data_IF_952914769934
#
_entry.id   IF_952914769934
#
_cell.length_a   1.000
_cell.length_b   1.000
_cell.length_c   1.000
_cell.angle_alpha   90.00
_cell.angle_beta   90.00
_cell.angle_gamma   90.00
#
_symmetry.space_group_name_H-M   'P 1'
#
loop_
_entity.id
_entity.type
_entity.pdbx_description
1 polymer ?
#
# COMPACT_ATOMS: atom_id res chain seq x y z
N UNK A 1 50.78 34.98 45.23
CA UNK A 1 51.20 33.88 44.68
C UNK A 1 49.81 32.79 43.82
N UNK A 2 49.37 33.19 42.69
CA UNK A 2 48.49 32.63 41.65
C UNK A 2 46.64 32.59 41.98
N UNK A 3 46.15 33.11 41.36
CA UNK A 3 44.31 33.51 41.68
C UNK A 3 44.29 33.02 40.09
N UNK A 4 44.02 31.47 39.79
CA UNK A 4 43.62 31.17 38.50
C UNK A 4 41.67 31.37 38.55
N UNK A 5 41.71 32.58 37.58
CA UNK A 5 39.94 33.00 37.34
C UNK A 5 38.90 31.97 37.19
N UNK A 6 38.21 31.51 37.13
CA UNK A 6 37.15 30.54 36.74
C UNK A 6 35.67 31.25 36.59
N UNK A 7 35.48 31.84 35.35
CA UNK A 7 34.77 32.72 35.15
C UNK A 7 33.14 31.58 35.55
N UNK A 8 32.36 31.76 36.31
CA UNK A 8 30.78 30.84 36.34
C UNK A 8 30.03 32.06 36.83
N UNK A 9 29.11 31.92 35.38
CA UNK A 9 28.17 32.69 35.44
C UNK A 9 26.79 32.63 35.98
N UNK A 10 26.08 32.65 36.52
CA UNK A 10 25.14 32.57 37.63
C UNK A 10 23.98 33.00 37.05
N UNK A 11 22.78 32.44 36.66
CA UNK A 11 21.37 33.05 36.73
C UNK A 11 20.45 32.39 37.80
N UNK A 12 19.92 32.82 38.22
CA UNK A 12 19.19 32.75 39.74
C UNK A 12 18.19 31.79 39.71
N UNK A 13 17.81 30.80 40.74
CA UNK A 13 16.90 29.87 40.87
C UNK A 13 16.16 30.57 41.55
N UNK A 14 14.24 30.87 41.13
CA UNK A 14 13.27 31.41 42.48
C UNK A 14 12.41 30.21 42.16
N UNK A 15 12.58 29.63 43.39
CA UNK A 15 11.36 29.18 44.17
C UNK A 15 10.22 29.69 43.87
N UNK A 16 8.91 28.96 43.92
CA UNK A 16 7.48 28.97 44.57
C UNK A 16 6.68 29.81 43.52
N UNK A 17 6.37 28.52 42.68
CA UNK A 17 4.59 28.70 42.97
C UNK A 17 4.34 27.23 42.54
N UNK A 18 3.76 26.07 43.00
CA UNK A 18 2.92 25.32 43.24
C UNK A 18 1.20 25.49 42.59
N UNK A 19 1.06 25.54 41.27
CA UNK A 19 -0.07 25.71 40.60
C UNK A 19 -0.76 24.10 39.99
N UNK A 20 -1.22 23.67 40.34
CA UNK A 20 -2.27 22.52 40.01
C UNK A 20 -2.55 22.48 38.53
N UNK A 21 -2.32 21.83 37.91
CA UNK A 21 -2.42 21.71 36.21
C UNK A 21 -4.08 21.88 36.22
N UNK A 22 -3.97 22.99 35.61
CA UNK A 22 -4.92 23.59 34.87
C UNK A 22 -5.24 22.73 33.37
N UNK A 23 -6.61 22.24 33.41
CA UNK A 23 -6.83 21.65 31.90
C UNK A 23 -6.82 22.07 30.56
N UNK A 24 -5.52 22.75 30.13
CA UNK A 24 -5.43 23.26 28.77
C UNK A 24 -3.66 23.66 28.50
N UNK A 25 -2.75 22.49 28.48
CA UNK A 25 -2.08 22.60 27.31
C UNK A 25 -1.56 21.08 27.20
N UNK A 26 -1.84 20.72 26.13
CA UNK A 26 -1.03 19.27 25.09
C UNK A 26 -1.56 19.91 23.85
N UNK A 27 -1.37 20.88 22.82
CA UNK A 27 -0.52 20.76 21.67
C UNK A 27 -0.04 19.66 20.90
N UNK A 28 -0.54 18.32 20.96
CA UNK A 28 -0.21 17.27 20.14
C UNK A 28 -0.68 17.81 19.07
N UNK A 29 0.37 17.91 17.86
CA UNK A 29 -0.58 17.26 16.74
C UNK A 29 -0.73 15.79 16.19
N UNK A 30 -1.49 15.45 16.62
CA UNK A 30 -1.59 13.78 16.39
C UNK A 30 -2.70 13.97 14.89
N UNK A 31 -2.21 14.20 13.81
CA UNK A 31 -3.46 14.47 12.50
C UNK A 31 -2.54 13.74 11.11
N UNK A 32 -1.05 13.22 11.83
CA UNK A 32 -0.92 12.19 10.54
C UNK A 32 -1.93 10.82 10.31
N UNK A 33 -2.59 10.76 9.37
CA UNK A 33 -3.74 9.69 8.99
C UNK A 33 -4.27 9.31 9.73
N UNK A 34 -6.05 9.54 9.67
CA UNK A 34 -6.88 9.15 10.57
C UNK A 34 -8.03 8.44 10.22
N UNK A 35 -7.83 7.25 9.28
CA UNK A 35 -8.56 6.64 8.30
C UNK A 35 -8.25 5.02 8.55
N UNK A 36 -9.83 4.24 8.28
CA UNK A 36 -9.54 2.99 8.89
C UNK A 36 -9.08 2.21 7.27
N UNK A 37 -7.98 1.33 7.68
CA UNK A 37 -7.04 1.08 6.71
C UNK A 37 -5.99 1.23 6.08
N UNK A 38 -5.67 3.18 7.04
CA UNK A 38 -4.25 3.87 7.07
C UNK A 38 -3.25 3.06 8.05
N UNK A 39 -1.68 2.78 7.83
CA UNK A 39 -1.10 2.84 9.03
C UNK A 39 -0.81 3.67 10.02
N UNK A 40 -1.80 3.66 10.43
CA UNK A 40 -2.11 4.73 12.06
C UNK A 40 -3.52 3.93 12.60
N UNK A 41 -3.85 3.15 13.12
CA UNK A 41 -5.02 3.20 13.73
C UNK A 41 -5.90 3.67 15.07
N UNK A 42 -4.66 4.03 15.54
CA UNK A 42 -4.76 4.50 17.10
C UNK A 42 -5.61 6.13 17.24
N UNK A 43 -5.87 6.49 16.27
CA UNK A 43 -6.75 8.16 15.71
C UNK A 43 -8.20 8.66 15.58
N UNK A 44 -8.61 7.34 15.75
CA UNK A 44 -10.25 7.41 15.87
C UNK A 44 -10.85 5.87 16.90
N UNK A 45 -11.55 6.77 17.51
CA UNK A 45 -13.13 6.12 18.62
C UNK A 45 -13.46 5.63 17.34
N UNK A 46 -13.81 4.64 16.84
CA UNK A 46 -14.91 4.14 16.35
C UNK A 46 -16.33 4.45 16.89
N UNK A 47 -17.09 5.89 17.16
CA UNK A 47 -18.05 5.87 17.70
C UNK A 47 -19.36 4.94 17.17
N UNK A 48 -19.33 3.99 16.50
CA UNK A 48 -20.41 3.40 15.85
C UNK A 48 -20.83 2.37 16.65
N UNK A 49 -21.80 2.68 16.93
CA UNK A 49 -22.44 1.29 17.98
C UNK A 49 -23.35 0.69 17.47
N UNK A 50 -22.72 -0.24 16.49
CA UNK A 50 -23.17 -1.63 16.22
C UNK A 50 -23.46 -2.54 17.04
N UNK A 51 -25.15 -2.55 17.21
CA UNK A 51 -25.82 -2.96 17.99
C UNK A 51 -25.04 -4.56 18.06
N UNK A 52 -25.46 -5.35 19.06
CA UNK A 52 -24.34 -6.60 19.03
C UNK A 52 -25.69 -7.61 18.37
N UNK A 53 -26.85 -7.28 18.58
CA UNK A 53 -28.16 -8.04 18.17
C UNK A 53 -28.61 -7.34 16.82
N UNK A 54 -27.97 -7.06 15.56
CA UNK A 54 -28.27 -6.79 14.41
C UNK A 54 -27.94 -8.40 13.51
N UNK A 55 -28.75 -8.79 13.10
CA UNK A 55 -29.21 -10.47 12.25
C UNK A 55 -27.88 -10.12 11.45
N UNK A 56 -27.75 -11.05 10.56
CA UNK A 56 -26.94 -12.09 9.45
C UNK A 56 -27.34 -11.07 8.14
N UNK A 57 -28.61 -10.37 8.02
CA UNK A 57 -28.93 -9.74 6.77
C UNK A 57 -28.52 -8.30 7.26
N UNK A 58 -28.70 -7.58 8.27
CA UNK A 58 -28.53 -6.50 8.84
C UNK A 58 -27.24 -6.21 8.63
N UNK A 59 -26.14 -7.14 9.09
CA UNK A 59 -24.66 -6.78 8.56
C UNK A 59 -24.10 -6.92 7.77
N UNK A 60 -25.00 -7.32 6.79
CA UNK A 60 -24.42 -7.82 5.30
C UNK A 60 -24.99 -6.61 4.88
N UNK A 61 -26.40 -5.83 4.78
CA UNK A 61 -26.84 -4.50 4.84
C UNK A 61 -25.82 -3.63 5.00
N UNK A 62 -25.53 -3.51 6.18
CA UNK A 62 -24.78 -2.45 6.74
C UNK A 62 -23.49 -2.43 5.85
N UNK A 63 -22.47 -3.56 5.52
CA UNK A 63 -21.31 -4.30 5.13
C UNK A 63 -21.23 -3.02 3.63
N UNK A 64 -22.34 -3.32 2.57
CA UNK A 64 -22.91 -2.89 1.60
C UNK A 64 -23.50 -1.68 1.33
N UNK A 65 -23.94 -0.68 2.39
CA UNK A 65 -24.95 0.36 2.24
C UNK A 65 -23.42 1.57 3.08
N UNK A 66 -22.77 1.35 4.06
CA UNK A 66 -22.58 1.89 5.12
C UNK A 66 -21.42 2.80 4.02
N UNK A 67 -21.64 4.00 3.92
CA UNK A 67 -20.29 4.95 3.94
C UNK A 67 -20.44 5.64 2.23
N UNK A 68 -21.86 5.78 1.17
CA UNK A 68 -21.62 6.07 0.25
C UNK A 68 -21.90 7.38 0.07
N UNK A 69 -22.47 7.95 1.22
CA UNK A 69 -23.00 9.64 1.51
C UNK A 69 -22.24 10.34 1.98
N UNK A 70 -20.33 9.60 2.59
CA UNK A 70 -19.59 9.87 2.78
C UNK A 70 -18.52 10.51 2.17
N UNK A 71 -18.18 12.05 2.63
CA UNK A 71 -17.72 12.96 1.42
C UNK A 71 -16.23 12.51 1.52
N UNK A 72 -15.86 12.24 3.01
CA UNK A 72 -14.04 11.99 3.57
C UNK A 72 -13.85 10.47 2.30
N UNK A 73 -14.98 9.60 2.46
CA UNK A 73 -14.70 8.67 1.29
C UNK A 73 -14.51 8.89 -0.15
N UNK A 74 -15.47 9.58 -0.74
CA UNK A 74 -14.98 10.43 -2.16
C UNK A 74 -13.81 10.89 -2.28
N UNK A 75 -13.40 11.88 -1.74
CA UNK A 75 -12.33 12.45 -1.21
C UNK A 75 -10.64 11.85 -1.15
N UNK A 76 -11.04 10.48 -0.07
CA UNK A 76 -9.90 9.45 -0.75
C UNK A 76 -9.73 8.71 -1.73
N UNK A 77 -11.35 8.64 -2.27
CA UNK A 77 -11.12 8.02 -3.79
C UNK A 77 -10.09 8.59 -4.68
N UNK A 78 -10.65 9.93 -4.80
CA UNK A 78 -9.94 11.16 -5.83
C UNK A 78 -8.95 10.91 -5.68
N UNK A 79 -7.72 10.86 -4.24
CA UNK A 79 -6.37 10.92 -3.95
C UNK A 79 -6.11 9.31 -3.90
N UNK A 80 -6.68 8.25 -4.29
CA UNK A 80 -5.64 7.14 -4.91
C UNK A 80 -5.96 7.19 -6.03
N UNK A 81 -6.74 7.97 -6.76
CA UNK A 81 -7.06 8.57 -8.34
C UNK A 81 -5.78 8.97 -8.69
N UNK A 82 -5.35 10.09 -8.25
CA UNK A 82 -4.71 11.04 -8.21
C UNK A 82 -2.81 10.02 -7.71
N UNK A 83 -2.73 9.89 -6.70
CA UNK A 83 -1.71 8.36 -6.43
C UNK A 83 -1.54 7.66 -7.37
N UNK A 84 -2.49 7.00 -7.63
CA UNK A 84 -2.18 6.06 -8.86
C UNK A 84 -1.82 6.41 -10.24
N UNK A 85 -2.35 7.30 -10.78
CA UNK A 85 -1.88 8.43 -11.88
C UNK A 85 -0.43 8.56 -11.66
N UNK A 86 0.10 9.04 -10.68
CA UNK A 86 1.25 9.58 -10.55
C UNK A 86 2.52 8.33 -10.51
N UNK A 87 1.91 7.42 -9.33
CA UNK A 87 2.62 5.98 -9.18
C UNK A 87 3.03 5.05 -10.79
N UNK A 88 1.97 5.04 -11.58
CA UNK A 88 1.80 4.31 -12.66
C UNK A 88 2.83 5.11 -13.54
N UNK A 89 2.77 6.31 -13.70
CA UNK A 89 3.44 7.31 -14.54
C UNK A 89 4.94 7.14 -14.45
N UNK A 90 5.27 7.43 -12.62
CA UNK A 90 6.84 7.20 -12.38
C UNK A 90 7.22 5.95 -12.79
N UNK A 91 6.28 5.29 -12.19
CA UNK A 91 7.21 3.58 -12.49
C UNK A 91 7.24 2.94 -14.17
N UNK A 92 6.43 3.96 -14.99
CA UNK A 92 6.83 3.59 -16.44
C UNK A 92 8.43 3.90 -16.96
N UNK A 93 8.57 5.29 -16.55
CA UNK A 93 9.67 6.23 -16.37
C UNK A 93 10.74 5.76 -16.21
N UNK A 94 10.51 5.08 -14.66
CA UNK A 94 11.74 4.93 -14.08
C UNK A 94 12.11 3.44 -14.66
N UNK A 95 11.28 2.62 -15.21
CA UNK A 95 11.64 1.06 -15.93
C UNK A 95 12.07 1.06 -17.32
N UNK A 96 11.40 2.25 -17.45
CA UNK A 96 12.48 2.60 -19.23
C UNK A 96 13.36 3.49 -18.95
N UNK A 97 14.20 4.21 -17.79
CA UNK A 97 15.46 4.40 -17.80
C UNK A 97 16.43 3.50 -17.38
N UNK A 98 15.90 2.45 -16.48
CA UNK A 98 16.63 1.06 -16.71
C UNK A 98 17.07 0.46 -17.61
N UNK A 99 16.01 0.28 -18.36
CA UNK A 99 16.25 -0.08 -19.46
C UNK A 99 17.32 0.70 -20.88
N UNK A 100 16.84 2.03 -20.44
CA UNK A 100 18.14 2.56 -21.48
C UNK A 100 19.82 2.88 -21.22
N UNK A 101 19.88 2.40 -19.41
CA UNK A 101 20.77 2.69 -19.19
C UNK A 101 21.79 1.64 -19.83
N UNK A 102 21.86 0.67 -20.76
CA UNK A 102 22.68 -0.34 -21.01
C UNK A 102 23.35 -1.18 -19.76
N UNK A 103 22.32 -1.27 -18.73
CA UNK A 103 22.53 -2.28 -17.58
C UNK A 103 22.55 -3.67 -17.90
N UNK A 104 22.71 -4.26 -17.20
CA UNK A 104 22.58 -6.21 -16.96
C UNK A 104 22.21 -6.53 -15.78
N UNK A 105 21.60 -5.37 -14.94
CA UNK A 105 21.14 -5.83 -13.43
C UNK A 105 19.91 -4.97 -13.32
N UNK A 106 18.90 -5.51 -14.68
CA UNK A 106 17.62 -4.63 -14.57
C UNK A 106 17.03 -5.02 -13.27
N UNK A 107 16.97 -6.20 -12.99
CA UNK A 107 16.16 -6.60 -11.48
C UNK A 107 16.65 -5.69 -10.61
N UNK A 108 17.97 -5.48 -10.19
CA UNK A 108 18.22 -5.06 -8.68
C UNK A 108 18.17 -3.56 -9.30
N UNK A 109 17.76 -3.03 -9.85
CA UNK A 109 17.62 -1.38 -9.97
C UNK A 109 16.43 -1.34 -10.39
N UNK A 110 15.66 -2.20 -10.83
CA UNK A 110 13.51 -2.20 -10.54
C UNK A 110 13.38 -2.36 -9.07
N UNK A 111 14.13 -3.68 -8.50
CA UNK A 111 13.68 -4.03 -7.15
C UNK A 111 14.27 -2.94 -6.11
N UNK A 112 15.32 -1.89 -6.20
CA UNK A 112 15.69 -0.86 -5.19
C UNK A 112 15.08 0.33 -5.51
N UNK A 113 14.57 0.69 -6.96
CA UNK A 113 13.45 1.62 -6.95
C UNK A 113 12.20 1.61 -6.61
N UNK A 114 11.84 0.23 -6.70
CA UNK A 114 10.29 -0.06 -6.11
C UNK A 114 10.22 -0.02 -5.30
N UNK A 115 11.15 -0.51 -3.92
CA UNK A 115 11.48 0.48 -2.65
C UNK A 115 11.13 1.35 -2.36
N UNK A 116 11.97 2.29 -2.76
CA UNK A 116 11.94 3.91 -2.60
C UNK A 116 10.53 4.31 -3.24
N UNK A 117 9.94 4.35 -4.29
CA UNK A 117 8.80 5.02 -5.00
C UNK A 117 7.95 4.49 -4.52
N UNK A 118 7.40 3.21 -3.67
CA UNK A 118 5.94 2.66 -3.36
C UNK A 118 6.37 3.32 -1.86
N UNK A 119 7.18 3.57 -1.03
CA UNK A 119 7.45 4.05 0.28
C UNK A 119 6.86 5.42 0.23
N UNK A 120 7.84 5.73 -0.79
CA UNK A 120 7.57 7.77 -0.65
C UNK A 120 6.18 7.90 -1.12
N UNK A 121 5.56 7.16 -2.09
CA UNK A 121 3.85 7.50 -2.18
C UNK A 121 2.94 6.96 -1.21
N UNK A 122 3.33 5.95 -0.23
CA UNK A 122 2.97 5.25 0.74
C UNK A 122 2.61 6.62 1.71
N UNK A 123 4.10 6.87 2.13
CA UNK A 123 4.39 8.13 3.41
C UNK A 123 3.81 9.72 3.00
N UNK A 124 3.20 9.75 1.60
CA UNK A 124 2.45 10.85 1.17
C UNK A 124 1.24 11.02 0.95
N UNK A 125 0.48 9.60 0.75
CA UNK A 125 -0.96 9.89 0.44
C UNK A 125 -1.71 8.74 1.64
N UNK A 126 -0.93 8.08 2.38
CA UNK A 126 -1.30 7.28 3.97
C UNK A 126 -2.03 7.99 4.36
N UNK A 127 -1.71 9.56 4.87
CA UNK A 127 -2.68 10.50 5.92
C UNK A 127 -4.42 10.78 5.04
N UNK A 128 -4.25 10.32 3.99
CA UNK A 128 -5.07 10.97 3.24
C UNK A 128 -6.36 9.99 2.56
N UNK A 129 -5.70 8.71 2.58
CA UNK A 129 -6.72 7.86 1.67
C UNK A 129 -5.97 6.23 2.36
N UNK A 130 -5.02 6.16 2.98
CA UNK A 130 -4.23 4.79 3.61
C UNK A 130 -3.14 4.27 2.19
N UNK A 131 -3.38 4.94 1.26
CA UNK A 131 -2.11 4.81 0.08
C UNK A 131 -2.07 3.52 -0.13
N UNK A 132 -3.33 2.49 -1.08
CA UNK A 132 -3.01 1.50 -1.47
C UNK A 132 -2.73 1.53 -2.83
N UNK A 133 -2.86 2.65 -3.55
CA UNK A 133 -2.73 2.67 -5.11
C UNK A 133 -2.73 1.74 -5.94
N UNK A 134 -3.41 0.23 -5.61
CA UNK A 134 -3.18 -1.00 -6.10
C UNK A 134 -4.30 -1.87 -5.79
N UNK A 135 -5.02 -1.98 -7.09
CA UNK A 135 -6.59 -2.69 -6.56
C UNK A 135 -6.47 -3.87 -5.81
N UNK A 136 -5.68 -4.69 -5.97
CA UNK A 136 -5.54 -6.31 -5.05
C UNK A 136 -4.91 -5.96 -3.50
N UNK A 137 -4.34 -4.68 -3.42
CA UNK A 137 -3.84 -4.67 -1.96
C UNK A 137 -5.55 -3.76 -1.68
N UNK A 138 -6.51 -3.48 -2.14
CA UNK A 138 -7.82 -2.99 -1.90
C UNK A 138 -8.61 -3.51 -1.57
N UNK A 139 -8.47 -4.76 -2.55
CA UNK A 139 -9.77 -6.22 -2.57
C UNK A 139 -9.31 -6.81 -1.24
N UNK A 140 -7.86 -7.33 -1.08
CA UNK A 140 -7.43 -8.01 0.07
C UNK A 140 -7.93 -7.74 1.54
N UNK A 141 -8.30 -6.04 1.46
CA UNK A 141 -8.56 -4.85 2.53
C UNK A 141 -9.46 -5.78 2.82
N UNK A 142 -10.88 -5.31 1.63
CA UNK A 142 -12.06 -5.41 1.52
C UNK A 142 -12.62 -6.78 2.41
N UNK A 143 -11.98 -7.85 1.70
CA UNK A 143 -11.96 -9.29 1.88
C UNK A 143 -11.48 -9.81 3.09
N UNK A 144 -10.49 -8.82 3.92
CA UNK A 144 -9.88 -9.14 5.11
C UNK A 144 -10.88 -8.29 6.59
N UNK A 145 -11.70 -7.66 6.19
CA UNK A 145 -12.51 -6.56 6.75
C UNK A 145 -11.86 -5.32 7.35
N UNK A 146 -10.57 -4.88 6.69
CA UNK A 146 -9.89 -3.64 7.25
C UNK A 146 -10.65 -2.54 6.45
N UNK A 147 -11.06 -2.64 5.13
CA UNK A 147 -11.43 -1.54 4.54
C UNK A 147 -13.29 -1.75 4.26
N UNK A 148 -13.91 -1.08 4.62
CA UNK A 148 -15.70 -1.16 4.27
C UNK A 148 -15.92 -1.14 2.97
N UNK A 149 -16.89 -1.92 2.61
CA UNK A 149 -16.87 -2.25 0.94
C UNK A 149 -16.95 -0.70 -0.22
N UNK A 150 -18.26 -0.25 0.73
CA UNK A 150 -18.27 1.41 -0.51
C UNK A 150 -16.57 2.22 -1.02
N UNK A 151 -15.82 2.21 -0.02
CA UNK A 151 -14.50 2.84 0.19
C UNK A 151 -14.07 1.68 -0.55
N UNK A 152 -13.66 0.45 -0.67
CA UNK A 152 -12.79 -0.29 -1.22
C UNK A 152 -13.28 -0.25 -3.00
N UNK A 153 -14.33 -0.48 -3.54
CA UNK A 153 -15.13 -0.03 -4.69
C UNK A 153 -14.70 1.11 -5.15
N UNK A 154 -14.72 2.56 -4.59
CA UNK A 154 -14.48 3.49 -4.78
C UNK A 154 -13.07 3.65 -4.71
N UNK A 155 -12.16 3.43 -4.31
CA UNK A 155 -10.71 2.77 -4.41
C UNK A 155 -10.20 2.38 -5.56
N UNK A 156 -11.09 1.24 -5.99
CA UNK A 156 -10.88 0.04 -7.37
C UNK A 156 -10.80 1.25 -8.46
N UNK A 157 -12.40 1.78 -8.19
CA UNK A 157 -12.36 2.31 -9.13
C UNK A 157 -11.28 3.31 -9.45
N UNK A 158 -11.20 4.21 -8.73
CA UNK A 158 -9.86 5.67 -8.65
C UNK A 158 -8.84 4.81 -9.53
N UNK A 159 -8.39 3.99 -8.80
CA UNK A 159 -7.14 3.25 -8.90
C UNK A 159 -7.12 3.37 -10.03
N UNK A 160 -8.06 2.48 -10.76
CA UNK A 160 -7.93 1.78 -12.42
C UNK A 160 -8.10 2.73 -13.21
N UNK A 161 -9.17 3.60 -12.96
CA UNK A 161 -9.49 5.38 -13.80
C UNK A 161 -8.27 6.01 -14.25
N UNK A 162 -7.80 6.27 -13.12
CA UNK A 162 -6.11 6.85 -12.77
C UNK A 162 -5.15 6.47 -13.50
N UNK A 163 -4.99 4.81 -13.54
CA UNK A 163 -4.48 4.01 -14.29
C UNK A 163 -4.55 3.98 -15.80
N UNK A 164 -5.62 4.40 -16.19
CA UNK A 164 -5.73 4.62 -18.01
C UNK A 164 -5.71 6.13 -18.16
N UNK A 165 -5.71 7.36 -17.10
CA UNK A 165 -5.48 8.89 -17.11
C UNK A 165 -3.51 8.29 -17.30
N UNK A 166 -2.94 7.94 -16.41
CA UNK A 166 -1.54 7.83 -16.89
C UNK A 166 -1.02 6.89 -18.11
N UNK A 167 -1.66 5.57 -18.23
CA UNK A 167 -1.56 5.46 -19.93
C UNK A 167 -1.65 6.53 -21.15
N UNK A 168 -2.49 7.22 -20.72
CA UNK A 168 -2.69 8.44 -22.41
C UNK A 168 -1.42 9.18 -21.84
N UNK A 169 -1.31 9.39 -20.89
CA UNK A 169 0.12 10.47 -20.65
C UNK A 169 1.24 10.07 -20.36
N UNK A 170 1.54 8.62 -20.21
CA UNK A 170 2.52 8.00 -20.83
C UNK A 170 2.75 7.96 -22.47
N UNK A 171 1.70 7.73 -23.18
CA UNK A 171 2.03 7.51 -24.76
C UNK A 171 2.22 9.38 -25.17
N UNK A 172 1.47 9.90 -24.46
CA UNK A 172 1.35 11.41 -24.72
C UNK A 172 2.75 12.02 -24.72
N UNK A 173 3.79 11.82 -23.77
CA UNK A 173 4.59 11.84 -23.13
C UNK A 173 5.75 11.38 -24.15
N UNK A 174 5.45 10.79 -24.72
CA UNK A 174 6.83 9.44 -24.89
C UNK A 174 6.46 9.47 -27.13
N UNK A 175 5.40 9.57 -27.26
CA UNK A 175 5.14 9.46 -28.65
C UNK A 175 4.67 7.60 -29.05
N UNK A 176 3.87 7.29 -29.78
CA UNK A 176 3.49 6.36 -30.61
C UNK A 176 4.95 5.18 -30.45
N UNK A 177 5.86 5.52 -31.02
CA UNK A 177 6.88 4.72 -31.70
C UNK A 177 7.63 4.16 -30.48
N UNK A 178 8.03 5.49 -29.41
CA UNK A 178 8.57 4.99 -28.36
C UNK A 178 8.25 3.97 -26.81
N UNK A 179 6.46 4.48 -27.30
CA UNK A 179 5.89 3.51 -26.27
C UNK A 179 5.66 2.01 -26.64
N UNK A 180 5.69 1.61 -27.77
CA UNK A 180 5.58 0.73 -28.57
C UNK A 180 7.08 -0.28 -28.36
N UNK A 181 8.11 0.61 -28.28
CA UNK A 181 9.67 0.09 -28.37
C UNK A 181 9.80 -0.45 -26.66
N UNK A 182 9.26 0.44 -26.03
CA UNK A 182 9.24 0.29 -24.62
C UNK A 182 7.92 -0.68 -23.71
N UNK A 183 6.80 -1.08 -24.74
CA UNK A 183 5.69 -1.94 -23.94
C UNK A 183 4.80 -1.26 -23.24
N UNK A 184 4.95 0.64 -23.49
CA UNK A 184 4.41 1.38 -22.02
C UNK A 184 4.97 1.54 -21.33
N UNK A 185 6.20 0.78 -20.81
CA UNK A 185 7.01 0.61 -19.64
C UNK A 185 6.71 -0.78 -19.10
N UNK A 186 6.28 -1.79 -19.22
CA UNK A 186 6.44 -3.15 -18.79
C UNK A 186 5.11 -3.89 -18.91
N UNK A 187 4.89 -4.94 -18.08
CA UNK A 187 3.74 -5.90 -18.14
C UNK A 187 3.42 -6.02 -19.59
N UNK A 188 3.88 -7.05 -20.12
CA UNK A 188 3.76 -7.63 -21.38
C UNK A 188 4.14 -9.00 -21.01
N UNK A 189 3.66 -10.30 -22.03
CA UNK A 189 3.49 -11.64 -21.63
C UNK A 189 4.27 -11.60 -23.61
N UNK A 190 5.46 -12.98 -23.69
CA UNK A 190 5.46 -13.02 -24.91
C UNK A 190 5.56 -14.71 -24.62
N UNK A 191 4.59 -16.00 -25.20
CA UNK A 191 4.71 -16.99 -25.03
C UNK A 191 5.40 -17.66 -25.61
N UNK A 192 6.35 -17.37 -26.12
CA UNK A 192 7.57 -18.05 -26.68
C UNK A 192 8.46 -18.22 -25.05
N UNK A 193 8.67 -17.71 -24.33
CA UNK A 193 9.39 -17.74 -22.96
C UNK A 193 9.01 -18.25 -22.00
N UNK A 194 7.51 -17.80 -21.96
CA UNK A 194 6.65 -18.18 -20.67
C UNK A 194 5.72 -18.53 -21.05
N UNK A 195 4.67 -19.68 -20.65
CA UNK A 195 3.16 -19.95 -21.14
C UNK A 195 2.17 -19.04 -20.13
N UNK A 196 0.63 -19.04 -21.13
CA UNK A 196 -0.02 -17.90 -20.36
C UNK A 196 -0.27 -18.88 -18.47
N UNK A 197 -0.52 -19.76 -18.74
CA UNK A 197 -0.67 -20.86 -17.22
C UNK A 197 0.66 -20.43 -16.27
N UNK A 198 1.84 -20.20 -16.52
CA UNK A 198 2.68 -20.44 -16.18
C UNK A 198 2.83 -18.81 -15.50
N UNK A 199 3.06 -17.97 -16.62
CA UNK A 199 2.32 -16.08 -15.87
C UNK A 199 1.54 -16.54 -15.08
N UNK A 200 0.46 -16.76 -15.57
CA UNK A 200 -0.55 -16.85 -14.22
C UNK A 200 -0.41 -17.35 -12.84
N UNK A 201 0.22 -18.51 -12.73
CA UNK A 201 0.59 -19.13 -11.35
C UNK A 201 1.92 -18.06 -10.47
N UNK A 202 2.71 -17.68 -11.52
CA UNK A 202 4.01 -16.51 -11.30
C UNK A 202 3.31 -15.27 -9.97
N UNK A 203 1.98 -14.94 -11.15
CA UNK A 203 1.52 -13.60 -10.74
C UNK A 203 0.72 -14.08 -9.41
N UNK A 204 0.08 -15.44 -9.79
CA UNK A 204 -0.82 -15.70 -8.08
C UNK A 204 0.12 -15.91 -7.46
N UNK A 205 1.36 -16.16 -7.24
CA UNK A 205 2.04 -16.66 -6.11
C UNK A 205 3.11 -15.57 -5.43
N UNK A 206 3.48 -14.60 -6.26
CA UNK A 206 3.85 -13.84 -6.29
C UNK A 206 3.31 -12.36 -5.72
N UNK A 207 1.73 -12.52 -5.99
CA UNK A 207 0.75 -11.57 -4.98
C UNK A 207 0.60 -11.95 -3.54
N UNK A 208 0.11 -13.06 -3.82
CA UNK A 208 -0.01 -14.03 -2.21
C UNK A 208 1.22 -13.72 -1.65
N UNK A 209 2.38 -13.60 -1.99
CA UNK A 209 3.59 -13.38 -1.08
C UNK A 209 3.71 -11.68 -0.64
N UNK A 210 3.90 -11.02 -1.43
CA UNK A 210 3.59 -9.83 -1.67
C UNK A 210 2.54 -9.45 -0.14
N UNK A 211 0.96 -9.80 -0.52
CA UNK A 211 0.32 -10.01 0.28
C UNK A 211 0.70 -9.95 1.90
N UNK A 212 1.30 -11.41 1.76
CA UNK A 212 0.93 -11.99 3.33
C UNK A 212 2.50 -10.90 4.19
N UNK A 213 3.58 -10.66 3.15
CA UNK A 213 4.41 -9.56 3.47
C UNK A 213 3.97 -8.08 3.88
N UNK A 214 2.74 -8.00 3.23
CA UNK A 214 2.36 -6.37 3.79
C UNK A 214 1.52 -6.13 4.47
N UNK A 215 0.50 -7.68 5.48
CA UNK A 215 0.04 -8.08 6.13
C UNK A 215 1.03 -8.00 7.17
N UNK A 216 1.69 -8.50 7.37
CA UNK A 216 2.74 -9.29 8.15
C UNK A 216 3.33 -7.97 9.15
N UNK A 217 3.54 -6.52 8.29
CA UNK A 217 4.41 -5.77 8.53
C UNK A 217 3.78 -4.53 8.99
N UNK A 218 2.83 -4.56 7.95
CA UNK A 218 2.11 -3.04 7.73
C UNK A 218 0.80 -3.08 7.80
N UNK A 219 -0.04 -3.38 6.88
CA UNK A 219 -1.44 -3.18 6.57
C UNK A 219 -2.70 -3.75 7.64
N UNK A 220 -2.06 -4.94 8.48
CA UNK A 220 -2.78 -5.30 9.86
C UNK A 220 -2.40 -4.51 10.78
N UNK A 221 -3.65 -3.35 11.82
CA UNK A 221 -3.50 -2.87 12.36
C UNK A 221 -2.83 -2.89 13.61
N UNK A 222 -2.62 -3.99 14.07
CA UNK A 222 -1.73 -5.14 15.06
C UNK A 222 -0.42 -4.67 14.57
N UNK A 223 0.44 -4.28 13.42
CA UNK A 223 1.26 -4.32 13.21
C UNK A 223 1.94 -3.17 13.68
N UNK A 224 1.06 -2.20 13.21
CA UNK A 224 1.58 -1.09 14.28
C UNK A 224 1.95 -0.78 15.61
N UNK A 225 1.23 -1.31 16.44
CA UNK A 225 2.24 -1.93 17.80
C UNK A 225 3.59 -2.30 17.73
N UNK A 226 4.03 -3.10 16.97
CA UNK A 226 5.06 -3.99 16.52
C UNK A 226 6.31 -2.60 15.82
N UNK A 227 6.08 -2.11 14.62
CA UNK A 227 6.81 -1.54 13.83
C UNK A 227 6.86 0.32 14.08
N UNK A 228 5.49 0.22 14.53
CA UNK A 228 4.97 2.01 14.02
C UNK A 228 4.45 2.48 12.70
N UNK A 229 3.54 3.80 13.24
CA UNK A 229 3.18 4.14 11.84
C UNK A 229 4.57 4.93 10.91
N UNK A 230 5.75 4.86 11.38
CA UNK A 230 6.56 5.13 10.17
C UNK A 230 7.10 4.56 9.73
N UNK A 231 7.43 3.17 9.92
CA UNK A 231 8.19 1.95 9.56
C UNK A 231 7.23 0.90 8.47
N UNK A 232 5.88 0.75 8.56
CA UNK A 232 5.04 0.23 7.96
C UNK A 232 5.47 0.55 6.32
N UNK A 233 5.21 1.92 6.25
CA UNK A 233 5.31 2.32 4.66
C UNK A 233 6.55 1.86 3.74
N UNK A 234 7.85 2.19 4.48
CA UNK A 234 9.21 1.25 4.15
C UNK A 234 9.11 -0.29 4.40
N UNK A 235 8.79 -1.05 5.07
CA UNK A 235 8.01 -2.32 4.89
C UNK A 235 7.52 -3.16 3.10
N UNK A 236 6.57 -2.25 3.21
CA UNK A 236 5.48 -2.43 1.54
C UNK A 236 6.16 -2.08 0.72
N UNK A 237 7.10 -0.80 0.96
CA UNK A 237 8.13 -0.72 0.08
C UNK A 237 9.00 -1.74 -0.63
N UNK A 238 10.01 -2.31 0.50
CA UNK A 238 11.05 -3.17 0.83
C UNK A 238 10.47 -4.90 0.11
N UNK A 239 8.93 -5.10 0.57
CA UNK A 239 7.83 -5.78 0.18
C UNK A 239 8.10 -6.00 -1.31
N UNK A 240 7.54 -4.88 -2.06
CA UNK A 240 7.34 -5.04 -3.59
C UNK A 240 8.77 -5.28 -4.11
N UNK A 241 9.44 -4.78 -3.56
CA UNK A 241 11.00 -4.55 -4.25
C UNK A 241 11.46 -5.71 -4.24
N UNK A 242 11.58 -6.42 -3.36
CA UNK A 242 12.22 -8.12 -3.22
C UNK A 242 11.37 -8.85 -4.21
N UNK A 243 9.76 -8.55 -4.31
CA UNK A 243 9.25 -9.33 -5.07
C UNK A 243 9.58 -8.97 -6.66
N UNK A 244 9.38 -7.81 -6.84
CA UNK A 244 9.93 -7.57 -8.38
C UNK A 244 11.26 -8.23 -8.70
N UNK A 245 12.23 -7.67 -7.60
CA UNK A 245 13.76 -8.39 -7.68
C UNK A 245 13.46 -9.37 -8.30
N UNK A 246 12.56 -10.40 -6.92
CA UNK A 246 12.62 -12.20 -7.54
C UNK A 246 12.16 -12.58 -8.67
N UNK A 247 11.33 -11.83 -9.71
CA UNK A 247 10.46 -12.09 -10.46
C UNK A 247 10.85 -11.68 -11.74
N UNK A 248 11.98 -10.73 -12.01
CA UNK A 248 12.56 -9.99 -13.12
C UNK A 248 13.59 -11.33 -13.38
N UNK A 249 13.69 -11.67 -14.97
CA UNK A 249 15.04 -12.44 -15.83
C UNK A 249 14.46 -13.83 -15.14
N UNK A 250 13.17 -14.35 -14.41
CA UNK A 250 13.17 -15.84 -14.73
C UNK A 250 13.37 -16.57 -16.07
N UNK A 251 12.66 -15.66 -17.15
CA UNK A 251 13.13 -16.40 -18.42
C UNK A 251 13.53 -15.16 -19.75
N UNK A 252 13.56 -15.61 -20.94
CA UNK A 252 14.68 -14.51 -21.94
C UNK A 252 12.82 -13.90 -22.17
N UNK A 253 13.20 -12.07 -21.94
CA UNK A 253 12.07 -11.42 -22.55
C UNK A 253 10.73 -11.40 -21.78
N UNK A 254 10.80 -12.14 -20.37
CA UNK A 254 9.93 -11.70 -18.90
C UNK A 254 10.45 -10.64 -18.50
N UNK A 255 9.18 -9.92 -18.02
CA UNK A 255 10.00 -8.58 -17.44
C UNK A 255 9.27 -8.76 -15.94
N UNK A 256 8.82 -9.84 -15.54
CA UNK A 256 8.32 -10.01 -13.99
C UNK A 256 6.95 -10.19 -13.63
N UNK A 257 6.98 -10.62 -12.52
CA UNK A 257 5.27 -10.48 -11.97
C UNK A 257 4.75 -9.10 -12.49
N UNK A 258 3.52 -8.54 -12.32
CA UNK A 258 2.89 -7.48 -12.12
C UNK A 258 2.35 -6.65 -11.08
N UNK A 259 2.52 -7.68 -10.08
CA UNK A 259 1.88 -7.69 -8.55
C UNK A 259 1.04 -6.31 -8.54
N UNK A 260 0.09 -5.65 -9.60
CA UNK A 260 -0.73 -4.21 -9.56
C UNK A 260 -1.49 -4.25 -10.31
N UNK A 261 -2.44 -5.02 -10.81
CA UNK A 261 -3.68 -4.73 -11.46
C UNK A 261 -3.54 -3.44 -12.37
N UNK A 262 -3.73 -1.82 -11.42
CA UNK A 262 -3.62 -0.92 -12.26
C UNK A 262 -2.53 -0.53 -13.23
N UNK A 263 -1.53 -1.16 -12.32
CA UNK A 263 -0.14 -0.59 -12.96
C UNK A 263 0.18 -1.20 -14.65
N UNK A 264 -0.37 -2.60 -14.67
CA UNK A 264 -0.40 -2.96 -15.62
C UNK A 264 -1.18 -2.69 -16.43
N UNK A 265 -2.29 -1.97 -16.12
CA UNK A 265 -3.84 -1.66 -16.87
C UNK A 265 -3.13 -0.48 -17.72
N UNK A 266 -2.24 0.67 -17.28
CA UNK A 266 -1.73 1.64 -17.29
C UNK A 266 -0.72 1.44 -18.54
N UNK A 267 -0.36 0.53 -18.51
CA UNK A 267 0.91 0.48 -19.91
C UNK A 267 0.12 -0.58 -21.24
N UNK A 268 -0.71 -0.98 -20.74
CA UNK A 268 -1.94 -1.59 -21.32
C UNK A 268 -2.38 -0.40 -22.17
N UNK A 269 -2.98 0.67 -21.66
CA UNK A 269 -3.14 1.36 -22.18
C UNK A 269 -2.71 2.61 -22.97
N UNK A 270 -1.34 2.53 -22.09
CA UNK A 270 -0.33 3.22 -23.34
C UNK A 270 -0.09 2.57 -24.32
N UNK A 271 0.37 1.35 -25.00
CA UNK A 271 0.62 0.83 -25.55
C UNK A 271 -0.58 0.20 -26.46
N UNK A 272 -2.08 0.77 -26.49
CA UNK A 272 -3.25 0.25 -27.19
C UNK A 272 -3.31 -0.98 -27.14
N UNK A 273 -2.24 -2.22 -26.69
CA UNK A 273 -2.79 -3.86 -26.41
C UNK A 273 -2.94 -3.98 -25.30
N UNK A 274 -3.78 -4.74 -25.07
CA UNK A 274 -4.63 -5.34 -23.46
C UNK A 274 -4.24 -6.68 -23.76
N UNK A 275 -3.59 -7.67 -24.62
CA UNK A 275 -3.36 -9.16 -24.43
C UNK A 275 -2.68 -9.50 -22.98
N UNK A 276 -3.29 -10.83 -22.67
CA UNK A 276 -3.47 -11.12 -21.52
C UNK A 276 -2.98 -10.30 -20.65
N UNK A 277 -4.24 -9.31 -20.91
CA UNK A 277 -4.49 -8.39 -19.56
C UNK A 277 -5.45 -9.21 -18.16
N UNK A 278 -5.75 -10.11 -18.66
CA UNK A 278 -6.77 -10.92 -17.45
C UNK A 278 -5.61 -11.66 -16.70
N UNK A 279 -4.89 -11.85 -16.94
CA UNK A 279 -3.35 -12.21 -16.10
C UNK A 279 -3.26 -11.58 -15.15
N UNK A 280 -2.99 -10.17 -15.38
CA UNK A 280 -2.74 -9.38 -14.30
C UNK A 280 -3.71 -8.90 -13.31
N UNK A 281 -5.21 -9.78 -13.71
CA UNK A 281 -6.28 -9.30 -12.97
C UNK A 281 -6.75 -10.41 -11.63
N UNK A 282 -6.58 -11.59 -12.64
CA UNK A 282 -6.86 -12.84 -12.01
C UNK A 282 -6.01 -13.16 -11.37
N UNK A 283 -4.41 -13.63 -11.83
CA UNK A 283 -3.53 -14.09 -11.12
C UNK A 283 -3.83 -13.01 -9.48
N UNK A 284 -3.37 -11.87 -9.19
CA UNK A 284 -3.75 -10.95 -8.03
C UNK A 284 -4.57 -11.16 -7.39
N UNK A 285 -5.84 -11.64 -8.06
CA UNK A 285 -7.24 -12.19 -7.09
C UNK A 285 -7.14 -13.01 -6.74
N UNK A 286 -6.57 -13.89 -7.17
CA UNK A 286 -5.96 -15.69 -6.90
C UNK A 286 -5.18 -15.59 -5.16
N UNK A 287 -4.55 -14.97 -5.69
CA UNK A 287 -3.09 -14.69 -4.68
C UNK A 287 -4.08 -14.15 -3.09
N UNK A 288 -4.61 -13.14 -3.61
CA UNK A 288 -5.62 -12.59 -2.47
C UNK A 288 -6.50 -13.20 -1.73
N UNK A 289 -7.27 -14.23 -2.25
CA UNK A 289 -8.18 -14.97 -2.13
C UNK A 289 -7.23 -16.32 -1.19
N UNK A 290 -6.14 -16.32 -1.53
CA UNK A 290 -5.13 -17.26 -1.01
C UNK A 290 -4.41 -16.97 0.53
N UNK A 291 -4.10 -15.68 0.32
CA UNK A 291 -3.73 -14.56 1.45
C UNK A 291 -4.30 -14.60 2.55
N UNK A 292 -5.94 -14.03 1.98
CA UNK A 292 -7.14 -13.55 2.98
C UNK A 292 -7.52 -15.01 3.98
N UNK A 293 -7.41 -15.88 2.96
CA UNK A 293 -7.95 -17.53 3.67
C UNK A 293 -7.05 -17.88 4.71
N UNK A 294 -5.91 -17.56 4.29
CA UNK A 294 -4.56 -17.62 5.89
C UNK A 294 -4.64 -16.83 6.85
N UNK A 295 -5.38 -15.34 6.67
CA UNK A 295 -4.87 -14.38 7.41
C UNK A 295 -6.01 -14.54 8.40
N UNK A 296 -7.62 -15.36 7.88
CA UNK A 296 -8.63 -15.67 8.55
C UNK A 296 -8.23 -17.10 9.50
N UNK A 297 -7.59 -18.13 9.02
CA UNK A 297 -7.96 -19.73 9.29
C UNK A 297 -6.54 -19.88 10.55
N UNK A 298 -5.45 -18.66 9.88
CA UNK A 298 -4.40 -18.71 11.07
C UNK A 298 -3.96 -17.84 11.11
N UNK A 299 -4.40 -16.42 11.89
CA UNK A 299 -4.63 -15.21 11.81
C UNK A 299 -3.03 -15.18 12.87
N UNK A 300 -2.01 -13.93 12.34
CA UNK A 300 -0.39 -13.80 12.64
C UNK A 300 -0.50 -13.38 14.20
N UNK A 301 -1.49 -13.65 14.98
CA UNK A 301 -1.64 -13.62 16.69
C UNK A 301 -2.10 -14.92 17.29
N UNK A 302 -1.57 -15.13 17.91
CA UNK A 302 -2.15 -16.29 19.21
C UNK A 302 -2.68 -15.29 20.09
N UNK A 303 -4.17 -15.38 20.43
CA UNK A 303 -4.71 -15.48 21.87
C UNK A 303 -4.18 -16.66 22.81
N UNK A 304 -3.54 -16.43 23.12
CA UNK A 304 -2.87 -17.14 24.67
C UNK A 304 -4.44 -17.08 25.88
N UNK A 305 -5.37 -18.47 26.36
CA UNK A 305 -6.13 -18.30 26.98
C UNK A 305 -5.52 -18.49 28.59
N UNK A 306 -5.33 -16.72 28.59
CA UNK A 306 -5.10 -16.31 30.22
C UNK A 306 -5.68 -17.23 31.14
N UNK A 307 -5.38 -18.24 31.61
CA UNK A 307 -6.01 -19.27 32.78
C UNK A 307 -5.96 -18.50 33.64
N UNK A 308 -7.16 -17.97 34.30
CA UNK A 308 -7.24 -17.05 35.78
C UNK A 308 -7.25 -18.06 36.97
N UNK A 309 -6.07 -19.12 37.02
CA UNK A 309 -6.24 -20.17 37.95
C UNK A 309 -4.90 -19.53 39.15
N UNK A 310 -5.00 -18.28 39.12
CA UNK A 310 -3.75 -17.72 39.79
C UNK A 310 -3.81 -16.66 40.37
N UNK A 311 -5.35 -16.29 41.02
CA UNK A 311 -4.98 -15.13 41.65
C UNK A 311 -6.08 -15.38 42.26
N UNK A 312 -5.61 -16.27 43.98
CA UNK A 312 -6.20 -16.29 44.96
C UNK A 312 -5.15 -16.22 46.44
#
# INVERSE_FOLDING_TARGET
MGATGNFKITIPISEDSEIPPTEETQLIPTSCAQFPGSFAPDLREDKRRVSKRSGFSDRIYIFFTDGWGDVTVWKSAFIEFVGTTCLCYLSAFISIAIRNSDTTQIAAYVGVTNIFLLTLFICALAPASGGHMNPIITFATVITGLTGFPRGMLYMIGQTTGAALAGGLIRGSLGDQRTLIYNGGGCFLETTSVSEGQAYLIESIFSCIMLILSFGTALDPRQAQLFGPRLGPFMVGCTLGFVSFSSINLAPEYPGAGLNPARCFAFAVARGNFAYQWIWWFGPVTGAIIQSSVYHFAPPYHRERVDRRHST
#
